data_IF_811541760458
#
_entry.id   IF_811541760458
#
_cell.length_a   1.000
_cell.length_b   1.000
_cell.length_c   1.000
_cell.angle_alpha   90.00
_cell.angle_beta   90.00
_cell.angle_gamma   90.00
#
_symmetry.space_group_name_H-M   'P 1'
#
loop_
_entity.id
_entity.type
_entity.pdbx_description
1 polymer ?
#
# COMPACT_ATOMS: atom_id res chain seq x y z
N UNK A 1 -5.48 -14.65 -16.74
CA UNK A 1 -5.61 -13.78 -15.60
C UNK A 1 -7.41 -13.84 -15.35
N UNK A 2 -7.42 -14.38 -13.88
CA UNK A 2 -9.50 -14.80 -13.91
C UNK A 2 -9.84 -13.38 -13.69
N UNK A 3 -11.17 -13.83 -14.16
CA UNK A 3 -12.09 -12.82 -14.67
C UNK A 3 -12.54 -12.04 -12.65
N UNK A 4 -12.47 -13.05 -11.79
CA UNK A 4 -12.94 -12.30 -10.36
C UNK A 4 -11.77 -12.72 -9.73
N UNK A 5 -10.72 -12.11 -10.18
CA UNK A 5 -9.74 -11.96 -8.89
C UNK A 5 -10.31 -10.83 -8.23
N UNK A 6 -10.64 -9.78 -8.17
CA UNK A 6 -10.68 -8.68 -7.57
C UNK A 6 -11.94 -8.76 -6.91
N UNK A 7 -13.62 -9.49 -7.40
CA UNK A 7 -14.23 -9.58 -6.48
C UNK A 7 -13.76 -10.81 -4.96
N UNK A 8 -13.09 -11.09 -5.51
CA UNK A 8 -12.16 -12.36 -4.54
C UNK A 8 -11.29 -11.94 -3.55
N UNK A 9 -10.48 -10.95 -3.86
CA UNK A 9 -9.60 -9.81 -3.14
C UNK A 9 -10.78 -9.05 -2.41
N UNK A 10 -11.40 -8.38 -3.06
CA UNK A 10 -12.37 -7.22 -1.98
C UNK A 10 -13.21 -8.24 -0.91
N UNK A 11 -13.86 -9.35 -1.41
CA UNK A 11 -14.51 -10.20 -0.25
C UNK A 11 -13.38 -10.61 0.79
N UNK A 12 -11.82 -10.61 1.02
CA UNK A 12 -11.57 -11.28 1.70
C UNK A 12 -10.94 -10.28 2.38
N UNK A 13 -10.92 -8.56 2.25
CA UNK A 13 -10.45 -7.75 2.80
C UNK A 13 -11.76 -7.18 3.97
N UNK A 14 -13.00 -7.44 3.34
CA UNK A 14 -13.66 -7.11 4.07
C UNK A 14 -13.94 -8.09 5.15
N UNK A 15 -14.07 -9.31 4.96
CA UNK A 15 -13.34 -10.60 6.21
C UNK A 15 -13.14 -10.22 7.41
N UNK A 16 -11.93 -9.64 6.63
CA UNK A 16 -10.54 -9.26 7.42
C UNK A 16 -10.84 -8.31 8.41
N UNK A 17 -11.83 -6.77 7.87
CA UNK A 17 -12.96 -6.17 8.78
C UNK A 17 -13.18 -6.42 9.82
N UNK A 18 -14.09 -7.10 9.32
CA UNK A 18 -15.44 -8.07 10.01
C UNK A 18 -14.75 -8.79 11.32
N UNK A 19 -13.36 -9.48 11.17
CA UNK A 19 -12.83 -10.56 12.04
C UNK A 19 -12.26 -9.49 13.28
N UNK A 20 -11.54 -8.32 13.11
CA UNK A 20 -10.87 -7.62 13.79
C UNK A 20 -11.53 -6.84 14.24
N UNK A 21 -13.09 -6.33 13.97
CA UNK A 21 -13.47 -5.58 14.57
C UNK A 21 -14.75 -6.35 15.29
N UNK A 22 -14.65 -7.73 15.74
CA UNK A 22 -15.21 -8.45 16.50
C UNK A 22 -14.30 -9.00 17.43
N UNK A 23 -13.19 -9.76 16.93
CA UNK A 23 -12.04 -9.84 17.85
C UNK A 23 -11.90 -8.84 19.07
N UNK A 24 -11.18 -7.60 18.24
CA UNK A 24 -10.48 -6.55 19.43
C UNK A 24 -11.93 -5.17 19.81
N UNK A 25 -13.13 -5.84 19.85
CA UNK A 25 -13.98 -4.72 20.22
C UNK A 25 -13.73 -3.39 20.29
N UNK A 26 -12.86 -3.29 19.26
CA UNK A 26 -13.01 -1.25 18.82
C UNK A 26 -13.58 -1.42 17.67
N UNK A 27 -14.25 0.07 17.96
CA UNK A 27 -14.92 0.29 16.09
C UNK A 27 -14.05 0.36 15.35
N UNK A 28 -14.79 0.61 14.02
CA UNK A 28 -13.78 0.37 13.43
C UNK A 28 -13.16 1.61 12.99
N UNK A 29 -11.72 1.91 12.69
CA UNK A 29 -10.95 2.52 12.58
C UNK A 29 -10.39 2.89 10.99
N UNK A 30 -10.56 3.79 10.58
CA UNK A 30 -10.40 4.33 9.26
C UNK A 30 -9.05 4.98 9.02
N UNK A 31 -8.22 4.02 8.56
CA UNK A 31 -6.64 4.19 8.27
C UNK A 31 -6.29 5.36 7.68
N UNK A 32 -7.43 6.36 7.03
CA UNK A 32 -7.41 7.24 6.05
C UNK A 32 -7.13 7.08 4.39
N UNK A 33 -6.92 7.70 3.69
CA UNK A 33 -6.51 7.96 2.42
C UNK A 33 -5.27 7.50 2.47
N UNK A 34 -4.32 8.13 3.24
CA UNK A 34 -2.70 8.42 3.39
C UNK A 34 -2.34 6.89 3.38
N UNK A 35 -3.26 5.98 4.14
CA UNK A 35 -2.36 4.52 3.71
C UNK A 35 -2.37 3.56 3.48
N UNK A 36 -2.60 3.92 2.69
CA UNK A 36 -2.26 3.02 1.51
C UNK A 36 -0.93 3.83 0.40
N UNK A 37 -0.86 4.96 0.37
CA UNK A 37 0.30 5.89 0.34
C UNK A 37 1.31 5.81 0.81
N UNK A 38 1.03 5.59 1.96
CA UNK A 38 2.92 5.69 3.15
C UNK A 38 2.92 4.17 2.91
N UNK A 39 2.47 3.07 2.58
CA UNK A 39 2.42 1.60 2.06
C UNK A 39 3.75 1.41 0.75
N UNK A 40 2.86 1.95 0.23
CA UNK A 40 3.08 2.40 -1.36
C UNK A 40 4.25 3.20 -1.52
N UNK A 41 5.14 4.54 -0.76
CA UNK A 41 5.40 4.98 -1.06
C UNK A 41 6.95 4.35 -1.33
N UNK A 42 7.64 3.14 -0.22
CA UNK A 42 8.50 2.36 0.09
C UNK A 42 8.71 1.39 -1.08
N UNK A 43 7.62 1.17 -2.04
CA UNK A 43 7.78 0.53 -2.96
C UNK A 43 7.80 1.73 -4.51
N UNK A 44 7.24 2.55 -4.52
CA UNK A 44 7.17 3.33 -5.87
C UNK A 44 8.87 4.11 -5.35
N UNK A 45 9.10 4.79 -4.23
CA UNK A 45 10.57 5.01 -4.32
C UNK A 45 11.84 4.37 -4.90
N UNK A 46 11.45 2.73 -4.82
CA UNK A 46 12.65 1.52 -5.22
C UNK A 46 12.18 1.50 -6.74
N UNK A 47 11.00 1.12 -7.29
CA UNK A 47 10.61 1.34 -8.36
C UNK A 47 11.30 2.35 -9.33
N UNK A 48 11.51 3.82 -8.80
CA UNK A 48 11.88 4.98 -9.44
C UNK A 48 13.44 5.21 -9.70
N UNK A 49 14.31 4.80 -8.31
CA UNK A 49 15.22 4.77 -8.41
C UNK A 49 16.35 3.72 -9.36
N UNK A 50 15.12 2.39 -9.15
CA UNK A 50 15.47 1.24 -9.80
C UNK A 50 15.53 1.59 -11.73
N UNK A 51 14.47 2.35 -11.72
CA UNK A 51 14.07 3.14 -13.53
C UNK A 51 15.46 4.08 -14.03
N UNK A 52 15.60 5.52 -13.00
CA UNK A 52 17.12 6.44 -13.22
C UNK A 52 18.29 5.54 -13.28
N UNK A 53 18.45 4.57 -12.39
CA UNK A 53 19.74 4.15 -12.18
C UNK A 53 19.87 3.43 -14.44
N UNK A 54 19.04 2.23 -14.30
CA UNK A 54 18.82 1.80 -15.54
C UNK A 54 18.52 2.79 -16.78
N UNK A 55 18.45 4.32 -16.49
CA UNK A 55 18.70 5.32 -17.43
C UNK A 55 20.47 5.75 -17.28
N UNK A 56 21.28 5.63 -16.51
CA UNK A 56 22.61 6.11 -16.29
C UNK A 56 22.69 6.81 -15.47
N UNK A 57 21.93 6.71 -14.30
CA UNK A 57 21.91 8.46 -13.90
C UNK A 57 21.74 7.73 -12.74
N UNK A 58 23.26 8.29 -11.53
CA UNK A 58 23.53 8.31 -10.39
C UNK A 58 22.16 8.80 -9.08
N UNK A 59 21.57 8.34 -8.72
CA UNK A 59 20.23 8.83 -7.72
C UNK A 59 20.76 8.66 -6.67
N UNK A 60 20.78 10.05 -5.78
CA UNK A 60 20.65 9.82 -4.54
C UNK A 60 19.26 11.00 -3.50
N UNK A 61 18.76 9.84 -3.17
CA UNK A 61 17.46 10.28 -2.53
C UNK A 61 18.21 11.09 -1.11
N UNK A 62 17.72 12.31 -0.64
CA UNK A 62 17.19 12.57 0.63
C UNK A 62 16.21 13.40 1.11
N UNK A 63 15.20 12.58 2.20
CA UNK A 63 14.26 13.18 2.56
C UNK A 63 13.93 14.41 3.47
N UNK A 64 13.59 15.14 2.41
CA UNK A 64 13.17 16.38 2.79
C UNK A 64 12.01 16.75 3.95
N UNK A 65 11.77 16.44 5.31
CA UNK A 65 10.71 16.48 6.04
C UNK A 65 10.13 17.93 5.51
N UNK A 66 8.98 18.11 4.78
CA UNK A 66 7.97 18.90 4.68
C UNK A 66 7.09 18.90 6.41
#
# INVERSE_FOLDING_TARGET
RGANRASVAVGRTILEMIYYILTRKEPYRELGDDYWDRQREASIVRQTVKRLEGLGYEVKLEKTSA
#
